data_IF_706989545729
#
_entry.id   IF_706989545729
#
_cell.length_a   1.000
_cell.length_b   1.000
_cell.length_c   1.000
_cell.angle_alpha   90.00
_cell.angle_beta   90.00
_cell.angle_gamma   90.00
#
_symmetry.space_group_name_H-M   'P 1'
#
loop_
_entity.id
_entity.type
_entity.pdbx_description
1 polymer ?
#
# COMPACT_ATOMS: atom_id res chain seq x y z
N UNK A 1 45.59 33.68 7.05
CA UNK A 1 44.31 34.30 7.58
C UNK A 1 43.13 33.51 6.20
N UNK A 2 43.10 34.22 4.62
CA UNK A 2 42.28 34.14 4.13
C UNK A 2 42.15 32.61 4.07
N UNK A 3 43.68 31.80 3.78
CA UNK A 3 43.45 29.90 3.42
C UNK A 3 42.65 29.35 4.64
N UNK A 4 42.63 30.04 6.10
CA UNK A 4 42.19 29.50 6.62
C UNK A 4 40.59 29.42 7.23
N UNK A 5 40.17 30.87 6.96
CA UNK A 5 38.41 31.32 6.44
C UNK A 5 38.37 29.99 4.99
N UNK A 6 38.78 29.66 4.29
CA UNK A 6 38.35 28.44 3.20
C UNK A 6 38.45 27.34 3.54
N UNK A 7 39.08 26.90 4.80
CA UNK A 7 39.10 25.24 4.98
C UNK A 7 37.75 24.97 5.67
N UNK A 8 37.75 25.95 7.03
CA UNK A 8 36.34 26.62 7.37
C UNK A 8 35.45 26.55 6.82
N UNK A 9 35.40 26.59 5.89
CA UNK A 9 34.09 27.00 4.71
C UNK A 9 33.86 25.90 4.30
N UNK A 10 34.51 25.35 4.25
CA UNK A 10 34.26 23.50 3.32
C UNK A 10 34.13 22.57 4.35
N UNK A 11 34.46 22.64 5.78
CA UNK A 11 33.77 21.87 6.88
C UNK A 11 32.79 22.14 7.20
N UNK A 12 32.28 22.78 6.81
CA UNK A 12 30.35 23.24 6.97
C UNK A 12 29.49 22.41 6.27
N UNK A 13 29.77 22.05 5.30
CA UNK A 13 29.04 21.38 3.98
C UNK A 13 28.74 19.76 3.90
N UNK A 14 28.64 19.66 5.49
CA UNK A 14 28.64 17.84 5.62
C UNK A 14 27.44 17.68 6.79
N UNK A 15 26.62 18.92 7.23
CA UNK A 15 25.53 18.77 8.05
C UNK A 15 24.23 18.94 7.16
N UNK A 16 23.49 17.75 7.30
CA UNK A 16 21.70 18.22 6.64
C UNK A 16 21.28 17.65 5.25
N UNK A 17 21.63 16.50 4.81
CA UNK A 17 20.62 15.23 4.67
C UNK A 17 19.74 14.68 5.31
N UNK A 18 18.87 15.33 6.05
CA UNK A 18 17.53 14.19 6.53
C UNK A 18 17.24 13.95 5.56
N UNK A 19 17.57 12.77 5.30
CA UNK A 19 17.41 12.15 3.94
C UNK A 19 15.71 11.36 4.89
N UNK A 20 14.25 11.19 4.35
CA UNK A 20 13.32 10.63 4.63
C UNK A 20 14.13 9.54 4.65
N UNK A 21 14.11 8.57 4.99
CA UNK A 21 14.01 6.68 4.90
C UNK A 21 13.64 6.43 3.62
N UNK A 22 14.45 6.26 2.56
CA UNK A 22 14.38 5.85 1.15
C UNK A 22 12.95 4.80 1.05
N UNK A 23 11.95 5.09 0.44
CA UNK A 23 11.08 4.03 0.74
C UNK A 23 11.03 2.64 -0.34
N UNK A 24 11.80 1.74 -0.19
CA UNK A 24 12.10 0.42 -0.74
C UNK A 24 11.07 0.15 -1.52
N UNK A 25 10.09 -0.04 -0.36
CA UNK A 25 8.53 -0.74 -1.55
C UNK A 25 8.54 0.30 -3.07
N UNK A 26 8.61 1.42 -3.08
CA UNK A 26 8.39 2.01 -4.29
C UNK A 26 9.83 2.16 -5.10
N UNK A 27 10.95 1.36 -5.25
CA UNK A 27 12.05 1.17 -6.02
C UNK A 27 11.75 0.13 -6.89
N UNK A 28 11.67 0.41 -7.90
CA UNK A 28 11.66 -0.56 -8.79
C UNK A 28 11.98 -1.70 -9.40
N UNK A 29 13.53 -1.46 -8.95
CA UNK A 29 14.60 -2.13 -9.06
C UNK A 29 15.66 -2.72 -8.02
N UNK A 30 14.80 -2.81 -7.19
CA UNK A 30 14.48 -3.27 -5.62
C UNK A 30 14.25 -5.06 -5.61
N UNK A 31 14.89 -5.89 -5.16
CA UNK A 31 14.08 -7.56 -4.78
C UNK A 31 12.55 -7.37 -4.92
N UNK A 32 11.88 -7.92 -5.03
CA UNK A 32 10.69 -8.09 -4.35
C UNK A 32 10.32 -8.79 -3.22
N UNK A 33 11.47 -9.38 -2.23
CA UNK A 33 11.15 -9.01 -0.94
C UNK A 33 11.11 -8.02 -0.15
N UNK A 34 12.02 -7.48 -0.62
CA UNK A 34 12.60 -5.97 0.34
C UNK A 34 11.83 -5.34 0.12
N UNK A 35 10.84 -5.00 -1.07
CA UNK A 35 9.68 -4.57 -1.28
C UNK A 35 8.61 -4.49 -0.29
N UNK A 36 8.35 -5.76 -0.54
CA UNK A 36 7.02 -6.40 0.66
C UNK A 36 7.60 -5.79 1.48
N UNK A 37 9.14 -6.54 2.41
CA UNK A 37 8.96 -6.28 4.02
C UNK A 37 9.02 -4.82 4.05
N UNK A 38 9.62 -3.63 3.41
CA UNK A 38 9.03 -2.38 3.67
C UNK A 38 7.83 -1.87 3.73
N UNK A 39 7.04 -2.13 2.48
CA UNK A 39 5.97 -2.08 2.66
C UNK A 39 5.07 -1.94 3.64
N UNK A 40 4.91 -3.82 4.25
CA UNK A 40 4.08 -4.47 5.10
C UNK A 40 4.33 -3.91 6.44
N UNK A 41 5.48 -3.44 6.95
CA UNK A 41 6.90 -2.58 8.28
C UNK A 41 5.41 -1.26 8.28
N UNK A 42 5.05 -0.78 6.82
CA UNK A 42 4.62 0.93 7.18
C UNK A 42 2.66 0.35 6.96
N UNK A 43 2.32 -0.33 6.78
CA UNK A 43 0.91 -0.36 6.64
C UNK A 43 0.68 0.04 8.34
N UNK A 44 -0.47 0.15 8.95
CA UNK A 44 -1.44 0.00 9.57
C UNK A 44 -2.02 -1.17 9.76
N UNK A 45 -2.71 -1.79 10.80
CA UNK A 45 -3.71 -2.89 10.65
C UNK A 45 -4.96 -2.85 9.60
N UNK A 46 -5.49 -1.50 9.74
CA UNK A 46 -6.77 -1.57 8.69
C UNK A 46 -6.23 -1.66 7.27
N UNK A 47 -4.70 -0.80 7.08
CA UNK A 47 -4.44 -0.97 4.99
C UNK A 47 -3.79 -2.60 5.19
N UNK A 48 -3.57 -3.11 6.59
CA UNK A 48 -3.42 -4.99 5.75
C UNK A 48 -4.94 -5.64 5.46
N UNK A 49 -6.02 -5.28 6.60
CA UNK A 49 -6.86 -6.37 6.51
C UNK A 49 -7.48 -5.28 4.93
N UNK A 50 -7.40 -4.52 4.61
CA UNK A 50 -7.78 -3.89 3.38
C UNK A 50 -7.80 -4.77 2.02
N UNK A 51 -6.09 -4.96 2.29
CA UNK A 51 -5.45 -5.66 1.16
C UNK A 51 -6.05 -7.16 1.33
N UNK A 52 -6.62 -7.50 2.03
CA UNK A 52 -6.99 -8.84 2.20
C UNK A 52 -8.30 -9.51 1.46
N UNK A 53 -8.95 -8.07 1.43
CA UNK A 53 -10.52 -7.87 0.62
C UNK A 53 -10.18 -8.17 -0.95
N UNK A 54 -10.85 -8.43 -1.47
CA UNK A 54 -11.07 -8.69 -3.15
C UNK A 54 -11.98 -8.38 -3.56
N UNK A 55 -12.25 -7.37 -4.11
CA UNK A 55 -13.60 -6.65 -4.41
C UNK A 55 -13.98 -7.61 -5.87
N UNK A 56 -15.24 -8.30 -6.32
CA UNK A 56 -15.61 -9.23 -7.05
C UNK A 56 -16.34 -8.16 -8.49
N UNK A 57 -15.95 -8.05 -9.13
CA UNK A 57 -16.64 -7.36 -10.76
C UNK A 57 -17.96 -7.76 -10.63
N UNK A 58 -18.86 -6.96 -11.43
CA UNK A 58 -20.24 -6.77 -11.77
C UNK A 58 -20.73 -7.91 -11.75
N UNK A 59 -20.51 -8.33 -13.03
CA UNK A 59 -20.54 -9.92 -14.17
C UNK A 59 -20.41 -10.61 -13.01
N UNK A 60 -19.76 -11.12 -11.84
CA UNK A 60 -20.09 -11.87 -10.59
C UNK A 60 -20.85 -11.85 -9.80
N UNK A 61 -21.11 -10.53 -9.70
CA UNK A 61 -22.48 -10.21 -8.36
C UNK A 61 -23.75 -11.02 -9.47
N UNK A 62 -23.92 -10.10 -10.79
CA UNK A 62 -25.50 -10.53 -11.42
C UNK A 62 -24.62 -12.32 -11.40
N UNK A 63 -24.09 -12.84 -12.24
CA UNK A 63 -24.17 -14.17 -12.08
C UNK A 63 -24.66 -14.73 -11.17
N UNK A 64 -24.13 -14.75 -9.79
CA UNK A 64 -24.28 -15.49 -8.41
C UNK A 64 -25.85 -14.80 -8.36
N UNK A 65 -26.32 -13.46 -8.21
CA UNK A 65 -27.34 -12.94 -8.03
C UNK A 65 -28.95 -13.68 -8.67
N UNK A 66 -28.32 -14.47 -10.08
CA UNK A 66 -29.01 -15.13 -10.56
C UNK A 66 -29.37 -16.47 -10.13
N UNK A 67 -28.95 -17.02 -8.78
CA UNK A 67 -28.78 -18.64 -9.09
C UNK A 67 -28.51 -18.76 -7.21
N UNK A 68 -28.76 -17.58 -6.77
CA UNK A 68 -28.58 -17.58 -5.19
C UNK A 68 -30.05 -16.89 -4.43
N UNK A 69 -30.59 -17.39 -3.30
CA UNK A 69 -31.31 -16.67 -2.92
C UNK A 69 -30.79 -15.18 -2.04
N UNK A 70 -31.30 -14.33 -1.78
CA UNK A 70 -31.13 -12.95 -1.06
C UNK A 70 -30.29 -13.81 0.44
N UNK A 71 -31.20 -14.10 1.44
CA UNK A 71 -30.71 -14.88 2.26
C UNK A 71 -29.28 -15.74 2.42
N UNK A 72 -29.09 -16.76 1.11
CA UNK A 72 -27.74 -17.48 1.13
C UNK A 72 -26.68 -16.40 0.21
N UNK A 73 -26.82 -15.54 -0.36
CA UNK A 73 -26.06 -14.38 -0.61
C UNK A 73 -25.40 -13.39 0.61
N UNK A 74 -26.36 -12.90 1.79
CA UNK A 74 -26.13 -12.44 2.77
C UNK A 74 -25.40 -13.03 3.86
N UNK A 75 -25.12 -14.08 3.41
CA UNK A 75 -23.75 -15.16 4.36
C UNK A 75 -22.38 -15.41 3.55
N UNK A 76 -22.85 -15.71 2.18
CA UNK A 76 -21.71 -16.10 1.29
C UNK A 76 -20.78 -15.00 0.94
N UNK A 77 -19.92 -14.72 1.45
CA UNK A 77 -18.56 -13.83 1.32
C UNK A 77 -17.63 -13.97 0.19
N UNK A 78 -18.06 -15.61 -0.31
CA UNK A 78 -17.26 -16.14 -1.71
C UNK A 78 -17.87 -15.06 -3.16
N UNK A 79 -18.79 -15.17 -3.07
CA UNK A 79 -19.99 -14.60 -3.95
C UNK A 79 -20.22 -12.95 -3.92
N UNK A 80 -19.52 -12.76 -2.79
CA UNK A 80 -19.25 -11.20 -3.03
C UNK A 80 -20.08 -10.57 -3.09
N UNK A 81 -21.62 -10.75 -2.34
CA UNK A 81 -22.63 -9.64 -2.52
C UNK A 81 -22.68 -8.65 -1.40
N UNK A 82 -23.14 -7.07 -2.30
CA UNK A 82 -22.65 -5.54 -1.64
C UNK A 82 -24.37 -5.18 -1.41
N UNK A 83 -24.77 -5.21 -0.15
CA UNK A 83 -26.16 -4.20 0.25
C UNK A 83 -25.96 -3.28 -0.29
N UNK A 84 -27.27 -2.54 -0.89
CA UNK A 84 -27.08 -1.12 -0.91
C UNK A 84 -26.62 -0.74 -2.34
N UNK A 85 -25.64 -1.33 -3.07
CA UNK A 85 -24.59 -1.06 -4.33
C UNK A 85 -25.57 -2.00 -5.02
N UNK A 86 -26.98 -1.86 -5.88
CA UNK A 86 -27.76 -1.87 -6.96
C UNK A 86 -28.17 -0.94 -7.64
N UNK A 87 -28.14 -1.20 -9.31
CA UNK A 87 -28.03 -0.03 -10.39
C UNK A 87 -29.61 -0.36 -10.90
#
# INVERSE_FOLDING_TARGET
MKKIILIMAMGACLCSFGGSKKEVYKDASAPVKDRVEDLLRRMTLEEKVGQMNQFVGIEHIKANSAVMTAEELKNNTANAFYPGFTY
#
